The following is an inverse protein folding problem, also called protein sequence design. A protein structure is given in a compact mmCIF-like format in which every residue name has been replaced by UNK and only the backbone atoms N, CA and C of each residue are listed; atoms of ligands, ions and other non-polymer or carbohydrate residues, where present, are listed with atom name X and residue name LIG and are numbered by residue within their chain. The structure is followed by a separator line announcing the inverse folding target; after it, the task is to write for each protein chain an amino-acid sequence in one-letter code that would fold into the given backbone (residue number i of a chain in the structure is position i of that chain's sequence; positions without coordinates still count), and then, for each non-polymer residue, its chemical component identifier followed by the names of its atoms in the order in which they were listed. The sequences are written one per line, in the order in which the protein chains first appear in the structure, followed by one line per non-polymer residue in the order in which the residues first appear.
data_IF_065413248048
#
_entry.id   IF_065413248048
#
_cell.length_a   1.000
_cell.length_b   1.000
_cell.length_c   1.000
_cell.angle_alpha   90.00
_cell.angle_beta   90.00
_cell.angle_gamma   90.00
#
_symmetry.space_group_name_H-M   'P 1'
#
loop_
_entity.id
_entity.type
_entity.pdbx_description
1 polymer ?
#
# COMPACT_ATOMS: atom_id res chain seq x y z
N UNK A 1 -15.02 -19.21 2.98
CA UNK A 1 -13.60 -19.08 4.07
C UNK A 1 -13.72 -17.73 4.55
N UNK A 2 -13.51 -17.19 5.94
CA UNK A 2 -13.57 -15.94 6.42
C UNK A 2 -12.61 -15.95 7.52
N UNK A 3 -11.81 -14.43 7.13
CA UNK A 3 -10.84 -14.51 8.73
C UNK A 3 -9.39 -14.05 7.73
N UNK A 4 -8.38 -13.81 9.01
CA UNK A 4 -7.30 -14.00 8.42
C UNK A 4 -6.36 -15.10 7.64
N UNK A 5 -6.03 -14.94 6.64
CA UNK A 5 -5.41 -16.09 5.75
C UNK A 5 -4.66 -15.36 4.37
N UNK A 6 -3.97 -17.02 3.62
CA UNK A 6 -3.14 -16.96 2.55
C UNK A 6 -4.00 -17.44 1.60
N UNK A 7 -3.92 -16.76 -0.04
CA UNK A 7 -4.50 -17.02 -0.97
C UNK A 7 -3.51 -16.98 -1.98
N UNK A 8 -3.23 -18.79 -2.40
CA UNK A 8 -1.88 -18.74 -3.23
C UNK A 8 -2.87 -18.79 -4.70
N UNK A 9 -2.31 -18.24 -5.84
CA UNK A 9 -3.52 -18.24 -6.85
C UNK A 9 -2.29 -18.84 -8.06
N UNK A 10 -1.04 -19.23 -7.85
CA UNK A 10 0.08 -20.04 -8.44
C UNK A 10 1.59 -19.22 -7.57
N UNK A 11 2.78 -20.29 -7.84
CA UNK A 11 3.72 -20.37 -7.61
C UNK A 11 4.21 -18.67 -6.85
N UNK A 12 3.62 -17.69 -7.81
CA UNK A 12 4.50 -16.61 -7.88
C UNK A 12 3.05 -15.29 -7.01
N UNK A 13 1.70 -15.57 -7.29
CA UNK A 13 0.78 -14.57 -6.82
C UNK A 13 0.22 -14.75 -5.67
N UNK A 14 0.75 -14.26 -4.76
CA UNK A 14 0.00 -14.61 -3.37
C UNK A 14 -0.46 -13.41 -2.56
N UNK A 15 -1.36 -13.31 -2.19
CA UNK A 15 -2.45 -12.76 -1.34
C UNK A 15 -2.38 -13.24 0.20
N UNK A 16 -2.27 -12.47 1.28
CA UNK A 16 -2.03 -12.62 2.24
C UNK A 16 -3.00 -11.46 3.23
N UNK A 17 -4.08 -11.88 4.23
CA UNK A 17 -4.60 -10.61 4.98
C UNK A 17 -6.03 -11.06 5.09
N UNK A 18 -6.77 -10.35 5.11
CA UNK A 18 -8.01 -10.35 5.46
C UNK A 18 -9.03 -11.23 4.05
N UNK A 19 -9.72 -12.30 4.67
CA UNK A 19 -10.67 -12.70 3.88
C UNK A 19 -12.07 -13.19 4.26
N UNK A 20 -13.06 -12.36 2.93
CA UNK A 20 -14.82 -12.58 3.27
C UNK A 20 -15.09 -13.37 1.99
N UNK A 21 -15.81 -14.65 2.48
CA UNK A 21 -16.58 -15.13 1.13
C UNK A 21 -15.10 -15.78 -0.05
N UNK A 22 -14.53 -15.81 0.59
CA UNK A 22 -13.15 -16.70 -0.02
C UNK A 22 -12.63 -15.17 -1.42
N UNK A 23 -12.61 -14.28 -0.90
CA UNK A 23 -12.55 -12.83 -1.71
C UNK A 23 -11.69 -12.56 -0.73
N UNK A 24 -10.14 -11.49 -1.42
CA UNK A 24 -9.37 -10.21 -0.72
C UNK A 24 -10.43 -9.37 -0.58
N UNK A 25 -10.67 -9.60 1.28
CA UNK A 25 -11.26 -7.91 2.15
C UNK A 25 -10.66 -7.36 2.87
N UNK A 26 -11.09 -6.16 3.23
CA UNK A 26 -10.27 -5.46 4.58
C UNK A 26 -8.62 -5.12 4.45
N UNK A 27 -8.04 -5.09 4.76
CA UNK A 27 -6.66 -4.82 5.13
C UNK A 27 -5.75 -6.53 4.44
N UNK A 28 -4.83 -6.06 3.45
CA UNK A 28 -3.68 -6.97 2.72
C UNK A 28 -2.68 -6.65 1.91
N UNK A 29 -1.96 -7.75 1.94
CA UNK A 29 -0.66 -7.72 1.46
C UNK A 29 -1.02 -8.74 0.13
N UNK A 30 -0.77 -8.05 -1.00
CA UNK A 30 -0.36 -8.74 -2.80
C UNK A 30 0.86 -8.63 -3.28
N UNK A 31 1.59 -10.14 -3.32
CA UNK A 31 2.58 -10.28 -3.96
C UNK A 31 2.70 -10.59 -5.58
N UNK A 32 3.23 -10.15 -6.50
CA UNK A 32 3.75 -10.37 -7.50
C UNK A 32 5.18 -11.12 -7.64
N UNK A 33 5.05 -11.90 -8.51
CA UNK A 33 6.83 -12.99 -8.17
C UNK A 33 8.18 -11.97 -9.31
N UNK A 34 7.93 -11.08 -9.31
CA UNK A 34 8.65 -9.93 -10.25
C UNK A 34 9.10 -9.03 -9.05
N UNK A 35 8.76 -9.23 -7.85
CA UNK A 35 8.98 -7.99 -6.80
C UNK A 35 8.26 -6.90 -6.76
N UNK A 36 7.24 -7.05 -7.17
CA UNK A 36 5.91 -6.07 -7.44
C UNK A 36 5.16 -6.27 -5.76
N UNK A 37 4.90 -5.19 -5.68
CA UNK A 37 3.90 -5.67 -4.17
C UNK A 37 2.74 -4.56 -3.61
N UNK A 38 1.45 -4.81 -3.55
CA UNK A 38 0.50 -4.10 -2.65
C UNK A 38 0.36 -4.43 -1.49
N UNK A 39 -0.06 -3.35 -0.61
CA UNK A 39 -0.46 -3.06 0.59
C UNK A 39 -1.44 -2.10 0.85
N UNK A 40 -2.68 -2.51 1.43
CA UNK A 40 -3.86 -1.68 1.65
C UNK A 40 -5.12 -2.66 1.56
N UNK A 41 -5.91 -1.86 1.09
CA UNK A 41 -7.31 -2.11 1.42
C UNK A 41 -7.91 -2.54 0.56
N UNK A 42 -8.99 -4.04 0.60
CA UNK A 42 -9.20 -4.40 -0.48
C UNK A 42 -10.72 -4.35 -0.26
N UNK A 43 -12.13 -4.61 -1.04
CA UNK A 43 -13.37 -5.09 -1.07
C UNK A 43 -13.62 -6.26 -2.32
N UNK A 44 -13.88 -7.32 -1.75
CA UNK A 44 -14.81 -8.06 -2.74
C UNK A 44 -13.45 -8.21 -3.85
N UNK A 45 -11.98 -8.51 -3.43
CA UNK A 45 -11.43 -8.70 -4.31
C UNK A 45 -10.73 -7.68 -5.07
N UNK A 46 -10.96 -6.24 -4.67
CA UNK A 46 -11.23 -5.03 -5.48
C UNK A 46 -9.96 -4.02 -4.67
N UNK A 47 -8.94 -3.30 -4.86
CA UNK A 47 -8.21 -2.54 -4.30
C UNK A 47 -9.52 -1.02 -4.03
N UNK A 48 -8.94 -0.72 -3.11
CA UNK A 48 -10.20 0.61 -2.68
C UNK A 48 -9.24 1.18 -1.53
N UNK A 49 -9.75 2.36 -1.32
CA UNK A 49 -9.06 3.20 0.16
C UNK A 49 -7.86 3.97 -0.26
N UNK A 50 -7.25 3.18 1.24
CA UNK A 50 -5.57 3.63 1.15
C UNK A 50 -5.20 2.69 1.03
N UNK A 51 -3.89 2.86 0.03
CA UNK A 51 -2.72 1.44 -0.29
C UNK A 51 -1.56 2.08 -0.78
N UNK A 52 -0.37 1.13 -0.73
CA UNK A 52 0.65 1.70 -1.16
C UNK A 52 1.09 -0.09 -2.55
N UNK A 53 1.61 0.57 -3.89
CA UNK A 53 2.11 0.00 -4.27
C UNK A 53 3.26 0.07 -4.81
N UNK A 54 4.26 -0.72 -4.24
CA UNK A 54 5.70 -1.27 -5.16
C UNK A 54 5.61 -1.39 -6.23
N UNK A 55 6.10 -0.93 -7.40
CA UNK A 55 6.99 -1.47 -8.68
C UNK A 55 8.21 -1.92 -8.57
N UNK A 56 8.74 -1.28 -7.78
CA UNK A 56 10.44 -1.85 -8.00
C UNK A 56 11.14 -1.28 -6.70
N UNK A 57 11.20 -2.08 -5.65
CA UNK A 57 12.20 -2.08 -4.58
C UNK A 57 13.70 -1.82 -5.38
N UNK A 58 14.15 -2.01 -6.59
CA UNK A 58 15.22 -1.75 -7.06
C UNK A 58 15.34 -0.43 -7.54
N UNK A 59 14.16 -0.24 -8.12
CA UNK A 59 14.40 1.43 -8.43
C UNK A 59 13.52 2.77 -7.45
N UNK A 60 13.19 2.20 -6.59
CA UNK A 60 12.24 2.52 -5.33
C UNK A 60 11.10 3.08 -6.14
N UNK A 61 10.81 2.55 -7.01
CA UNK A 61 9.52 3.27 -7.63
C UNK A 61 7.92 2.40 -6.84
N UNK A 62 7.32 3.67 -5.99
CA UNK A 62 6.02 3.37 -5.63
C UNK A 62 4.94 4.36 -5.51
N UNK A 63 3.70 4.25 -5.10
CA UNK A 63 2.69 4.93 -5.37
C UNK A 63 1.97 4.64 -3.53
N UNK A 64 2.04 5.67 -2.57
CA UNK A 64 1.45 5.77 -1.75
C UNK A 64 0.17 6.38 -1.00
N UNK A 65 -1.51 6.11 -1.66
CA UNK A 65 -2.48 7.03 -1.88
C UNK A 65 -3.83 6.18 -2.02
N UNK A 66 -4.15 6.90 -2.87
CA UNK A 66 -5.56 6.52 -2.37
C UNK A 66 -6.63 5.61 -3.87
N UNK A 67 -6.84 4.90 -3.38
CA UNK A 67 -7.93 4.34 -4.38
C UNK A 67 -9.12 3.62 -4.62
N UNK A 68 -9.80 3.18 -5.95
CA UNK A 68 -11.15 3.40 -6.16
C UNK A 68 -11.24 2.47 -7.40
N UNK A 69 -11.95 1.35 -7.13
CA UNK A 69 -12.29 0.48 -8.29
C UNK A 69 -10.90 0.39 -9.18
N UNK A 70 -10.31 -0.59 -8.18
CA UNK A 70 -8.83 -0.90 -8.20
C UNK A 70 -7.79 -0.58 -9.02
N UNK A 71 -8.35 1.30 -9.15
CA UNK A 71 -6.98 2.56 -9.48
C UNK A 71 -6.59 3.08 -8.82
N UNK A 72 -5.66 3.89 -9.30
CA UNK A 72 -5.30 4.73 -8.30
C UNK A 72 -6.10 6.14 -8.52
N UNK A 73 -7.13 7.01 -7.34
CA UNK A 73 -8.32 7.97 -7.49
C UNK A 73 -7.86 8.51 -5.82
N UNK A 74 -7.92 10.01 -6.39
CA UNK A 74 -7.83 11.07 -5.11
C UNK A 74 -6.07 11.43 -4.52
N UNK A 75 -5.79 11.73 -4.12
CA UNK A 75 -4.65 11.97 -3.99
C UNK A 75 -3.59 11.06 -3.07
N UNK A 76 -2.46 11.45 -3.72
CA UNK A 76 -0.91 10.17 -3.62
C UNK A 76 0.15 11.32 -3.58
N UNK A 77 1.05 10.22 -3.14
CA UNK A 77 2.95 10.17 -3.46
C UNK A 77 3.26 9.35 -4.17
N UNK A 78 3.83 10.05 -5.00
CA UNK A 78 4.70 9.00 -5.79
C UNK A 78 6.13 9.11 -5.76
N UNK A 79 6.83 8.20 -5.38
CA UNK A 79 8.32 7.81 -4.88
C UNK A 79 9.24 7.05 -6.31
N UNK A 80 10.50 7.81 -6.46
CA UNK A 80 11.55 7.07 -6.92
C UNK A 80 12.75 7.37 -6.17
N UNK A 81 13.98 6.82 -6.54
CA UNK A 81 15.33 6.94 -6.12
C UNK A 81 15.80 8.17 -5.32
N UNK A 82 15.16 9.06 -6.10
CA UNK A 82 15.72 10.14 -6.26
C UNK A 82 14.97 11.26 -5.70
N UNK A 83 13.31 11.18 -5.68
CA UNK A 83 12.95 12.28 -5.08
C UNK A 83 11.30 11.78 -4.89
N UNK A 84 10.24 12.39 -4.31
CA UNK A 84 8.79 12.28 -4.09
C UNK A 84 8.25 13.34 -4.73
N UNK A 85 6.64 13.30 -5.38
CA UNK A 85 5.99 14.14 -6.20
C UNK A 85 4.67 14.08 -5.48
N UNK A 86 3.85 15.03 -5.30
CA UNK A 86 2.48 14.95 -4.64
C UNK A 86 1.61 15.05 -5.91
N UNK A 87 0.50 14.02 -6.39
CA UNK A 87 -0.20 14.12 -7.41
C UNK A 87 -1.91 13.91 -6.68
N UNK A 88 -3.32 14.66 -7.64
CA UNK A 88 -4.28 14.61 -7.49
C UNK A 88 -4.43 13.60 -9.10
N UNK A 89 -4.93 12.44 -8.46
CA UNK A 89 -5.15 11.11 -9.37
C UNK A 89 -6.63 11.10 -9.80
N UNK A 90 -7.25 10.54 -10.92
CA UNK A 90 -8.93 10.62 -11.21
C UNK A 90 -8.52 9.02 -12.02
N UNK A 91 -9.35 7.70 -11.58
CA UNK A 91 -9.30 6.87 -12.54
C UNK A 91 -7.98 6.11 -13.28
N UNK A 92 -6.69 6.38 -12.25
CA UNK A 92 -5.79 5.80 -12.85
C UNK A 92 -4.81 6.85 -13.47
N UNK A 93 -5.02 7.59 -13.47
CA UNK A 93 -4.39 9.11 -14.18
C UNK A 93 -4.14 10.26 -13.09
N UNK A 94 -2.59 10.64 -13.45
CA UNK A 94 -2.35 12.41 -13.17
C UNK A 94 -3.04 13.41 -13.67
N UNK A 95 -3.65 14.15 -12.90
CA UNK A 95 -4.66 15.26 -13.12
C UNK A 95 -3.64 16.38 -12.80
N UNK A 96 -3.30 16.80 -11.86
CA UNK A 96 -2.17 17.86 -11.49
C UNK A 96 -1.27 17.88 -10.25
N UNK A 97 -0.09 18.53 -10.41
CA UNK A 97 0.67 18.24 -8.95
C UNK A 97 -0.06 19.02 -8.10
N UNK A 98 0.13 18.34 -6.79
CA UNK A 98 0.16 19.07 -5.83
C UNK A 98 1.05 19.39 -4.83
N UNK A 99 1.16 20.84 -4.20
CA UNK A 99 2.44 21.21 -3.31
C UNK A 99 2.37 20.38 -2.03
N UNK A 100 3.15 20.17 -1.15
CA UNK A 100 3.08 19.49 0.35
C UNK A 100 2.08 19.94 1.15
N UNK A 101 1.86 21.09 1.31
CA UNK A 101 0.81 22.38 1.86
C UNK A 101 -0.41 21.41 2.03
N UNK A 102 -0.93 21.63 0.35
CA UNK A 102 -2.06 20.80 0.18
C UNK A 102 -2.41 19.46 0.48
N UNK A 103 -1.31 18.47 0.36
CA UNK A 103 -1.81 16.96 0.53
C UNK A 103 -1.85 17.15 2.15
N UNK A 104 -1.14 17.77 2.62
CA UNK A 104 -1.12 18.01 4.19
C UNK A 104 -2.57 18.21 4.72
N UNK A 105 -3.17 19.55 4.14
CA UNK A 105 -4.26 20.03 4.51
C UNK A 105 -5.33 19.05 4.69
N UNK A 106 -5.55 18.65 3.08
CA UNK A 106 -6.67 17.34 2.55
C UNK A 106 -6.25 16.67 3.32
N UNK A 107 -5.20 15.65 3.91
CA UNK A 107 -5.16 14.75 4.58
C UNK A 107 -5.71 15.03 6.61
N UNK A 108 -5.55 15.55 6.71
CA UNK A 108 -5.89 16.72 8.17
C UNK A 108 -7.20 16.23 7.97
N UNK A 109 -7.81 16.89 7.13
CA UNK A 109 -9.67 17.04 7.45
C UNK A 109 -10.02 15.48 6.48
N UNK A 110 -9.73 14.67 5.92
CA UNK A 110 -10.42 13.98 4.95
C UNK A 110 -10.12 12.42 5.49
N UNK A 111 -8.72 12.67 6.31
CA UNK A 111 -8.32 11.10 6.41
C UNK A 111 -6.71 11.31 7.26
N UNK A 112 -6.90 11.72 8.67
CA UNK A 112 -6.10 12.12 9.80
C UNK A 112 -5.25 10.78 9.85
N UNK A 113 -5.62 9.42 9.61
CA UNK A 113 -4.61 8.34 10.08
C UNK A 113 -3.66 8.72 9.32
N UNK A 114 -3.71 8.73 8.01
CA UNK A 114 -2.78 8.67 7.16
C UNK A 114 -1.71 9.67 7.12
N UNK A 115 -2.48 11.04 7.98
CA UNK A 115 -1.60 12.29 7.85
C UNK A 115 -0.13 12.04 8.48
N UNK A 116 0.03 11.02 9.44
CA UNK A 116 1.03 10.82 9.81
C UNK A 116 2.30 9.73 8.98
N UNK A 117 1.68 9.00 7.96
CA UNK A 117 2.96 8.74 6.86
C UNK A 117 2.86 9.78 6.07
N UNK A 118 1.87 10.28 5.16
CA UNK A 118 2.41 10.98 4.11
C UNK A 118 2.54 12.36 4.04
N UNK A 119 2.77 12.89 5.70
CA UNK A 119 3.39 14.26 6.13
C UNK A 119 4.86 13.74 6.59
N UNK A 120 5.33 12.92 6.10
CA UNK A 120 7.13 12.73 6.48
C UNK A 120 7.80 13.37 5.29
N UNK A 121 9.34 13.30 5.87
CA UNK A 121 9.87 13.49 4.51
C UNK A 121 10.33 12.47 4.07
N UNK A 122 11.03 12.67 2.74
CA UNK A 122 11.49 11.60 1.54
C UNK A 122 12.53 10.84 2.09
N UNK A 123 13.28 10.77 3.46
CA UNK A 123 14.35 10.09 3.92
C UNK A 123 13.45 8.53 4.99
N UNK A 124 12.27 9.46 5.25
CA UNK A 124 11.41 8.48 6.47
C UNK A 124 10.50 7.71 4.97
N UNK A 125 10.33 8.37 4.10
CA UNK A 125 9.47 7.49 2.64
C UNK A 125 10.07 6.52 2.57
N UNK A 126 11.02 6.57 1.96
CA UNK A 126 12.25 5.77 1.68
C UNK A 126 12.54 4.63 2.32
N UNK A 127 13.16 5.40 3.41
CA UNK A 127 13.12 4.41 4.66
C UNK A 127 12.07 3.19 4.82
N UNK A 128 10.88 3.53 4.85
CA UNK A 128 9.57 2.35 5.29
C UNK A 128 9.55 2.25 4.24
N UNK A 129 9.83 2.32 2.39
CA UNK A 129 9.42 1.12 1.18
C UNK A 129 10.03 0.10 1.49
N UNK A 130 11.74 0.76 1.69
CA UNK A 130 12.67 -0.34 1.88
C UNK A 130 12.16 -1.21 2.83
N UNK A 131 11.64 -0.73 4.29
CA UNK A 131 11.18 -2.01 5.33
C UNK A 131 10.13 -2.72 4.69
N UNK A 132 9.51 -2.75 3.74
CA UNK A 132 8.06 -3.81 3.19
C UNK A 132 9.33 -5.12 2.30
N UNK A 133 10.24 -4.71 1.62
CA UNK A 133 10.95 -5.59 1.20
C UNK A 133 11.60 -6.40 2.24
N UNK A 134 11.93 -6.24 3.18
CA UNK A 134 12.60 -6.81 4.46
C UNK A 134 11.93 -7.68 5.17
N UNK A 135 10.46 -7.64 4.65
CA UNK A 135 9.01 -8.80 5.19
C UNK A 135 9.79 -9.88 5.13
N UNK A 136 9.63 -11.12 6.12
CA UNK A 136 10.38 -12.51 5.64
C UNK A 136 9.34 -13.34 4.81
N UNK A 137 8.47 -12.23 4.22
CA UNK A 137 7.17 -12.92 3.58
C UNK A 137 7.92 -13.88 2.01
N UNK A 138 8.53 -13.07 1.58
CA UNK A 138 9.85 -12.91 0.37
C UNK A 138 10.39 -14.16 0.43
N UNK A 139 11.06 -14.53 2.16
CA UNK A 139 11.48 -15.79 2.47
C UNK A 139 11.22 -17.04 2.70
N UNK A 140 11.51 -18.21 2.48
CA UNK A 140 10.96 -19.34 2.24
C UNK A 140 10.26 -19.76 3.26
N UNK A 141 10.45 -19.16 4.96
CA UNK A 141 9.71 -19.52 5.92
C UNK A 141 8.93 -18.36 6.42
N UNK A 142 7.52 -18.73 5.94
CA UNK A 142 6.14 -18.05 6.29
C UNK A 142 5.81 -18.12 7.89
N UNK A 143 6.04 -17.40 8.35
CA UNK A 143 5.75 -16.84 9.67
C UNK A 143 3.93 -15.73 9.77
N UNK A 144 3.02 -16.17 9.75
CA UNK A 144 1.65 -15.73 9.58
C UNK A 144 1.40 -14.26 10.80
N UNK A 145 2.08 -14.41 11.62
CA UNK A 145 2.51 -13.64 12.96
C UNK A 145 2.96 -12.31 12.54
N UNK A 146 3.90 -12.46 11.44
CA UNK A 146 4.43 -11.03 10.87
C UNK A 146 3.64 -10.00 9.95
N UNK A 147 3.33 -11.07 9.30
CA UNK A 147 2.03 -9.80 8.06
C UNK A 147 1.04 -9.13 9.00
N UNK A 148 0.60 -10.12 10.30
CA UNK A 148 -0.75 -9.81 11.25
C UNK A 148 0.01 -8.26 11.78
N UNK A 149 0.76 -9.02 12.30
CA UNK A 149 1.82 -7.44 13.00
C UNK A 149 2.09 -6.32 12.55
N UNK A 150 2.62 -6.41 10.74
CA UNK A 150 3.10 -5.34 10.26
C UNK A 150 1.29 -4.37 9.84
N UNK A 151 0.25 -5.15 9.49
CA UNK A 151 -0.88 -4.50 9.23
C UNK A 151 -1.37 -4.09 10.35
N UNK A 152 -1.40 -4.37 11.60
CA UNK A 152 -1.74 -3.91 12.68
C UNK A 152 -0.87 -3.20 13.31
N UNK A 153 0.64 -3.17 12.95
CA UNK A 153 1.28 -1.45 13.57
C UNK A 153 1.02 -0.47 12.48
N UNK A 154 1.12 -0.59 11.12
CA UNK A 154 0.73 0.53 10.12
C UNK A 154 -0.22 1.07 10.24
N UNK A 155 -0.92 0.11 10.11
CA UNK A 155 -2.84 0.72 9.22
C UNK A 155 -3.96 0.54 10.16
N UNK A 156 -3.62 -0.36 11.40
CA UNK A 156 -4.86 -0.89 12.39
C UNK A 156 -5.04 0.43 13.60
N UNK A 157 -3.32 0.54 14.22
CA UNK A 157 -3.35 1.38 15.22
C UNK A 157 -3.15 2.94 14.57
N UNK A 158 -3.42 3.42 13.36
CA UNK A 158 -3.36 4.82 13.12
C UNK A 158 -4.62 5.02 13.15
#
# INVERSE_FOLDING_TARGET
MNGYGVIKYDDQHIYIGEIKDGLMNGWGEFYWGNNTMYCGQYKNGIKLGFGIYVSSFKKLDAYIGFWKEGKIDGVGIFLNDKNFSFWRCNNGKKIDSINQHEIIDYLKFNHRKFYKILGKDYKYLKNFILSLKDNEILKENFNYTNVYHFTNLYFKNC
#
